data_IF_874408455493
#
_entry.id   IF_874408455493
#
_cell.length_a   1.000
_cell.length_b   1.000
_cell.length_c   1.000
_cell.angle_alpha   90.00
_cell.angle_beta   90.00
_cell.angle_gamma   90.00
#
_symmetry.space_group_name_H-M   'P 1'
#
loop_
_entity.id
_entity.type
_entity.pdbx_description
1 polymer ?
#
# COMPACT_ATOMS: atom_id res chain seq x y z
N UNK A 1 1.25 8.71 -18.44
CA UNK A 1 1.39 9.75 -17.91
C UNK A 1 2.32 9.44 -16.96
N UNK A 2 3.37 10.51 -17.06
CA UNK A 2 4.37 10.01 -15.93
C UNK A 2 4.22 11.52 -14.92
N UNK A 3 4.45 10.93 -13.58
CA UNK A 3 4.20 11.58 -12.00
C UNK A 3 5.44 11.51 -11.71
N UNK A 4 5.86 12.53 -11.31
CA UNK A 4 6.90 12.72 -10.14
C UNK A 4 6.79 12.69 -8.75
N UNK A 5 7.07 12.28 -8.09
CA UNK A 5 7.30 12.21 -6.62
C UNK A 5 8.38 12.14 -5.86
N UNK A 6 8.39 12.50 -4.91
CA UNK A 6 9.90 12.72 -3.56
C UNK A 6 9.45 12.20 -2.75
N UNK A 7 10.23 10.72 -2.40
CA UNK A 7 9.94 10.09 -1.24
C UNK A 7 11.56 10.07 -0.18
N UNK A 8 10.82 9.90 1.03
CA UNK A 8 12.20 10.01 2.04
C UNK A 8 12.91 8.99 1.66
N UNK A 9 14.62 9.44 2.22
CA UNK A 9 15.46 8.66 2.32
C UNK A 9 15.01 7.45 3.63
N UNK A 10 14.55 7.27 4.00
CA UNK A 10 13.63 6.20 5.02
C UNK A 10 12.53 5.60 4.38
N UNK A 11 12.39 5.64 3.75
CA UNK A 11 10.79 4.78 2.72
C UNK A 11 11.46 4.34 1.58
N UNK A 12 12.57 4.85 0.63
CA UNK A 12 13.22 4.96 -0.97
C UNK A 12 13.69 3.32 -0.45
N UNK A 13 13.96 2.25 0.51
CA UNK A 13 14.88 1.33 0.40
C UNK A 13 13.31 0.10 0.13
N UNK A 14 12.15 0.39 0.17
CA UNK A 14 10.66 0.01 -0.10
C UNK A 14 10.63 -0.04 -1.53
N UNK A 15 11.12 1.25 -2.20
CA UNK A 15 9.93 1.29 -3.60
C UNK A 15 11.56 0.84 -4.51
N UNK A 16 10.66 0.02 -5.29
CA UNK A 16 11.61 -0.24 -6.74
C UNK A 16 10.24 -0.19 -8.27
N UNK A 17 11.19 -0.26 -8.81
CA UNK A 17 10.58 -0.52 -10.46
C UNK A 17 9.55 -1.69 -10.66
N UNK A 18 8.64 -1.38 -11.33
CA UNK A 18 7.94 -2.47 -11.51
C UNK A 18 6.35 -2.38 -10.17
N UNK A 19 6.74 -1.63 -9.26
CA UNK A 19 5.67 -1.65 -8.27
C UNK A 19 4.50 -0.69 -8.50
N UNK A 20 3.42 -1.61 -8.16
CA UNK A 20 1.51 -1.29 -8.48
C UNK A 20 1.34 0.52 -8.05
N UNK A 21 1.57 1.12 -8.50
CA UNK A 21 0.63 2.46 -7.70
C UNK A 21 -0.77 3.06 -8.10
N UNK A 22 -1.27 3.74 -6.72
CA UNK A 22 -2.92 4.07 -6.99
C UNK A 22 -2.30 5.74 -6.53
N UNK A 23 -3.21 6.65 -7.82
CA UNK A 23 -3.20 8.06 -7.53
C UNK A 23 -4.63 8.47 -8.14
N UNK A 24 -4.68 9.41 -6.90
CA UNK A 24 -5.52 10.22 -6.81
C UNK A 24 -5.06 12.11 -6.94
N UNK A 25 -5.93 12.91 -7.38
CA UNK A 25 -6.24 14.30 -7.72
C UNK A 25 -6.80 14.92 -6.89
N UNK A 26 -6.34 15.98 -5.91
CA UNK A 26 -7.18 16.64 -5.15
C UNK A 26 -8.26 17.37 -6.19
N UNK A 27 -8.05 17.86 -7.68
CA UNK A 27 -9.13 18.31 -8.49
C UNK A 27 -9.86 17.45 -9.28
N UNK A 28 -9.98 15.79 -8.85
CA UNK A 28 -10.56 14.97 -9.41
C UNK A 28 -10.78 14.14 -8.68
N UNK A 29 -12.02 14.80 -8.03
CA UNK A 29 -13.13 13.45 -6.92
C UNK A 29 -13.70 12.44 -7.02
N UNK A 30 -13.12 11.32 -5.76
CA UNK A 30 -13.78 10.05 -6.00
C UNK A 30 -13.37 9.09 -7.18
N UNK A 31 -12.14 9.47 -8.20
CA UNK A 31 -11.70 8.56 -8.77
C UNK A 31 -9.96 8.34 -8.33
N UNK A 32 -9.47 7.03 -8.84
CA UNK A 32 -8.65 6.65 -8.43
C UNK A 32 -7.67 6.34 -9.76
N UNK A 33 -6.98 6.40 -10.53
CA UNK A 33 -5.51 6.37 -11.43
C UNK A 33 -4.59 5.02 -10.87
N UNK A 34 -4.41 4.12 -11.76
CA UNK A 34 -3.74 2.74 -11.53
C UNK A 34 -2.17 2.81 -12.27
N UNK A 35 -0.94 2.93 -12.24
CA UNK A 35 0.23 2.74 -12.53
C UNK A 35 1.05 1.86 -12.51
N UNK A 36 2.31 2.23 -12.47
CA UNK A 36 3.63 1.36 -11.64
C UNK A 36 4.87 2.50 -11.85
N UNK A 37 5.59 1.93 -10.82
CA UNK A 37 6.67 2.81 -10.49
C UNK A 37 7.64 2.46 -12.04
N UNK A 38 8.00 3.40 -12.58
CA UNK A 38 8.84 3.23 -13.65
C UNK A 38 10.53 3.66 -13.71
N UNK A 39 10.94 4.41 -12.57
CA UNK A 39 12.50 5.00 -12.21
C UNK A 39 12.10 5.20 -10.99
N UNK A 40 13.33 4.66 -10.08
CA UNK A 40 14.39 5.55 -9.01
C UNK A 40 15.05 6.53 -9.20
N UNK A 41 15.10 7.59 -9.16
CA UNK A 41 16.27 8.31 -8.71
C UNK A 41 17.68 7.48 -8.15
N UNK A 42 18.93 7.55 -8.53
CA UNK A 42 19.74 7.17 -8.29
C UNK A 42 20.50 8.08 -6.77
N UNK A 43 20.62 9.44 -6.95
CA UNK A 43 21.06 10.78 -6.34
C UNK A 43 19.34 11.46 -5.59
N UNK A 44 19.61 11.32 -4.12
CA UNK A 44 18.43 11.86 -3.47
C UNK A 44 18.88 13.65 -3.32
N UNK A 45 17.93 14.58 -3.08
CA UNK A 45 18.20 15.94 -2.80
C UNK A 45 17.92 16.31 -1.55
N UNK A 46 18.47 17.16 -0.77
CA UNK A 46 18.25 17.27 0.54
C UNK A 46 18.01 18.74 0.69
N UNK A 47 17.06 19.17 1.25
CA UNK A 47 16.58 20.12 1.15
C UNK A 47 16.11 21.20 2.61
N UNK A 48 16.85 21.75 3.48
CA UNK A 48 16.67 22.21 5.31
C UNK A 48 16.65 20.81 5.65
N UNK A 49 18.15 20.12 5.43
CA UNK A 49 18.47 18.93 5.88
C UNK A 49 17.03 17.71 5.78
N UNK A 50 16.28 17.43 5.18
CA UNK A 50 15.29 17.19 4.62
C UNK A 50 16.26 16.12 3.23
N UNK A 51 16.39 14.74 3.08
CA UNK A 51 17.13 14.07 1.91
C UNK A 51 15.49 13.37 1.47
N UNK A 52 15.12 13.34 0.58
CA UNK A 52 13.61 12.99 -0.37
C UNK A 52 14.70 12.34 -1.76
N UNK A 53 14.07 11.13 -2.77
CA UNK A 53 14.72 10.73 -3.85
C UNK A 53 13.49 10.72 -4.60
N UNK A 54 13.95 11.72 -5.72
CA UNK A 54 12.95 11.20 -6.42
C UNK A 54 12.55 10.02 -7.54
N UNK A 55 11.40 9.96 -7.01
CA UNK A 55 10.82 8.42 -7.65
C UNK A 55 9.63 8.54 -8.72
N UNK A 56 9.78 8.33 -10.08
CA UNK A 56 8.90 8.70 -11.47
C UNK A 56 7.81 7.34 -11.51
N UNK A 57 6.68 7.78 -11.80
CA UNK A 57 5.67 6.36 -11.99
C UNK A 57 4.90 6.64 -13.25
N UNK A 58 4.22 6.11 -13.58
CA UNK A 58 3.94 5.99 -15.32
C UNK A 58 2.09 5.60 -14.51
N UNK A 59 0.88 6.15 -14.27
CA UNK A 59 -0.06 6.21 -14.81
C UNK A 59 -0.68 5.50 -16.23
N UNK A 60 -1.61 4.42 -16.17
CA UNK A 60 -1.75 3.23 -17.52
C UNK A 60 -3.25 4.00 -17.62
N UNK A 61 -4.06 4.33 -16.55
CA UNK A 61 -5.70 4.91 -16.93
C UNK A 61 -5.84 6.18 -16.90
N UNK A 62 -4.46 7.42 -17.38
CA UNK A 62 -4.73 8.78 -16.94
C UNK A 62 -5.84 9.28 -18.22
N UNK A 63 -6.63 9.98 -18.46
CA UNK A 63 -7.55 10.63 -18.82
C UNK A 63 -7.40 11.89 -19.07
N UNK A 64 -8.15 12.82 -20.30
CA UNK A 64 -8.42 14.00 -20.51
C UNK A 64 -8.68 15.03 -19.02
N UNK A 65 -8.99 14.34 -18.00
CA UNK A 65 -9.17 15.27 -17.08
C UNK A 65 -7.85 15.53 -15.92
N UNK A 66 -6.84 14.31 -16.03
CA UNK A 66 -5.80 14.79 -15.56
C UNK A 66 -4.01 15.81 -16.62
N UNK A 67 -4.31 16.57 -15.68
CA UNK A 67 -3.19 17.56 -16.39
C UNK A 67 -1.50 17.79 -15.56
N UNK A 68 -0.95 17.94 -16.46
CA UNK A 68 0.51 18.37 -15.49
C UNK A 68 0.18 19.91 -14.88
N UNK A 69 1.01 19.37 -13.57
CA UNK A 69 1.04 20.55 -12.49
C UNK A 69 -0.20 20.48 -11.44
N UNK A 70 -0.87 19.62 -11.21
CA UNK A 70 -1.98 19.40 -10.55
C UNK A 70 -1.27 18.64 -9.25
N UNK A 71 -1.30 18.77 -8.08
CA UNK A 71 -1.20 18.18 -6.86
C UNK A 71 -2.28 16.68 -6.98
N UNK A 72 -1.26 15.66 -6.53
CA UNK A 72 -1.39 14.02 -6.50
C UNK A 72 -1.02 13.44 -5.43
N UNK A 73 -2.03 12.92 -4.97
CA UNK A 73 -1.71 11.87 -3.88
C UNK A 73 -1.19 10.49 -3.87
N UNK A 74 -0.09 9.83 -4.16
CA UNK A 74 0.04 8.62 -4.47
C UNK A 74 0.66 7.43 -3.78
N UNK A 75 0.37 6.70 -3.93
CA UNK A 75 0.19 5.21 -2.86
C UNK A 75 0.75 4.33 -3.94
N UNK A 76 2.16 3.82 -3.32
CA UNK A 76 2.74 2.61 -4.06
C UNK A 76 2.78 1.07 -3.22
N UNK A 77 2.12 0.26 -3.50
CA UNK A 77 2.25 -1.28 -3.46
C UNK A 77 3.36 -1.69 -3.02
N UNK A 78 4.17 -1.46 -1.72
CA UNK A 78 5.55 -2.03 -1.29
C UNK A 78 5.48 -3.72 -0.95
N UNK A 79 4.52 -4.20 -0.73
CA UNK A 79 4.22 -5.37 -0.82
C UNK A 79 2.92 -6.30 -0.59
N UNK A 80 3.05 -7.07 -1.07
CA UNK A 80 1.38 -7.67 -1.43
C UNK A 80 1.95 -9.22 -0.98
N UNK A 81 0.66 -9.94 -0.76
CA UNK A 81 0.61 -11.62 0.27
C UNK A 81 -0.57 -12.05 -0.48
N UNK A 82 -0.46 -12.74 -1.29
CA UNK A 82 -1.57 -13.14 -1.81
C UNK A 82 -1.82 -14.83 -1.35
N UNK A 83 -3.21 -15.55 -1.30
CA UNK A 83 -3.88 -16.87 -0.59
C UNK A 83 -3.39 -16.55 0.85
N UNK A 84 -3.88 -15.81 1.74
CA UNK A 84 -3.55 -15.84 3.08
C UNK A 84 -4.58 -15.52 4.26
N UNK A 85 -4.52 -16.80 5.34
CA UNK A 85 -6.31 -16.62 5.97
C UNK A 85 -6.04 -15.22 6.52
N UNK A 86 -6.65 -14.19 7.13
CA UNK A 86 -6.33 -13.30 6.69
C UNK A 86 -7.68 -12.88 8.64
N UNK A 87 -7.52 -12.49 9.29
CA UNK A 87 -8.17 -12.58 11.00
C UNK A 87 -7.98 -11.10 11.06
N UNK A 88 -9.45 -10.24 11.51
CA UNK A 88 -8.91 -9.12 12.23
C UNK A 88 -8.53 -8.96 13.71
N UNK A 89 -7.21 -7.64 13.78
CA UNK A 89 -5.86 -7.83 15.09
C UNK A 89 -7.60 -7.87 16.62
N UNK A 90 -8.16 -7.45 16.20
CA UNK A 90 -9.09 -7.89 17.30
C UNK A 90 -9.45 -9.62 18.09
N UNK A 91 -9.69 -10.32 17.12
CA UNK A 91 -10.03 -11.61 17.32
C UNK A 91 -8.35 -12.65 17.63
N UNK A 92 -7.30 -11.51 17.42
CA UNK A 92 -6.24 -12.66 18.09
C UNK A 92 -6.13 -12.40 19.83
N UNK A 93 -6.12 -13.32 20.46
CA UNK A 93 -6.11 -13.87 21.64
C UNK A 93 -4.33 -13.82 22.07
N UNK A 94 -3.71 -13.63 23.34
CA UNK A 94 -2.67 -14.26 23.75
C UNK A 94 -2.64 -15.15 24.56
N UNK A 95 -2.50 -16.80 24.54
CA UNK A 95 -2.93 -17.72 25.60
C UNK A 95 -1.74 -18.40 25.55
N UNK A 96 -1.13 -18.59 27.08
CA UNK A 96 0.23 -19.29 27.41
C UNK A 96 1.31 -18.72 26.94
N UNK A 97 1.30 -17.49 25.65
CA UNK A 97 2.11 -17.17 25.18
C UNK A 97 2.15 -17.29 23.40
N UNK A 98 1.31 -17.85 23.17
CA UNK A 98 0.78 -18.17 21.41
C UNK A 98 -0.50 -17.51 21.29
N UNK A 99 -0.34 -16.42 20.09
CA UNK A 99 -1.49 -15.92 19.43
C UNK A 99 -2.63 -17.23 18.89
N UNK A 100 -3.63 -17.05 19.41
CA UNK A 100 -4.47 -18.06 19.05
C UNK A 100 -6.20 -17.24 18.42
N UNK A 101 -6.68 -17.71 17.99
CA UNK A 101 -8.26 -17.42 16.87
C UNK A 101 -8.95 -18.05 17.88
N UNK A 102 -10.50 -17.89 18.11
CA UNK A 102 -11.50 -19.02 18.64
C UNK A 102 -12.23 -18.82 16.96
N UNK A 103 -12.51 -19.86 16.09
CA UNK A 103 -13.79 -20.09 15.53
C UNK A 103 -14.92 -20.82 16.11
N UNK A 104 -15.60 -20.14 15.45
CA UNK A 104 -17.23 -20.53 16.50
C UNK A 104 -17.94 -21.56 15.01
N UNK A 105 -17.87 -23.20 15.61
CA UNK A 105 -18.03 -23.86 14.62
C UNK A 105 -19.72 -24.13 15.13
N UNK A 106 -20.67 -24.14 14.33
CA UNK A 106 -21.96 -24.31 14.09
C UNK A 106 -22.33 -25.28 14.15
N UNK A 107 -22.32 -25.68 16.06
CA UNK A 107 -22.29 -27.13 16.39
C UNK A 107 -24.15 -27.40 16.18
N UNK A 108 -24.84 -28.89 15.53
CA UNK A 108 -26.14 -29.54 14.89
C UNK A 108 -26.39 -29.66 16.70
N UNK A 109 -25.46 -29.28 18.07
CA UNK A 109 -26.04 -28.95 19.32
C UNK A 109 -24.72 -28.41 20.19
N UNK A 110 -24.85 -27.23 20.36
CA UNK A 110 -24.58 -26.01 21.29
C UNK A 110 -22.96 -25.84 21.81
N UNK A 111 -22.17 -26.71 21.27
CA UNK A 111 -20.54 -26.84 21.81
C UNK A 111 -19.40 -26.19 21.10
N UNK A 112 -19.22 -25.08 21.20
CA UNK A 112 -17.91 -24.94 20.17
C UNK A 112 -16.47 -25.35 20.42
N UNK A 113 -16.55 -26.45 19.35
CA UNK A 113 -14.89 -26.79 19.41
C UNK A 113 -13.94 -26.55 17.95
N UNK A 114 -13.04 -25.61 18.08
CA UNK A 114 -12.51 -25.99 17.67
C UNK A 114 -11.46 -24.76 17.16
N UNK A 115 -10.19 -24.93 17.55
CA UNK A 115 -9.03 -24.37 17.66
C UNK A 115 -8.11 -24.55 16.59
N UNK A 116 -8.02 -22.86 16.07
CA UNK A 116 -6.74 -23.05 14.83
C UNK A 116 -5.61 -22.34 15.83
N UNK A 117 -4.53 -22.98 15.27
CA UNK A 117 -3.04 -22.58 15.82
C UNK A 117 -2.86 -21.17 14.77
#
# INVERSE_FOLDING_TARGET
MLVDLNVSEIDIPLVQPGQQVIATFDAILAKEYHGQVVSVAPVGDTVNGITSFTVTVELSDADAEVRSGMTSAVSIITSAVDDVLMVPNRAIRLLDGERVVYVLRDSVNGTPEGRLP
#
